data_IF_370389726743
#
_entry.id   IF_370389726743
#
_cell.length_a   1.000
_cell.length_b   1.000
_cell.length_c   1.000
_cell.angle_alpha   90.00
_cell.angle_beta   90.00
_cell.angle_gamma   90.00
#
_symmetry.space_group_name_H-M   'P 1'
#
loop_
_entity.id
_entity.type
_entity.pdbx_description
1 polymer ?
#
# COMPACT_ATOMS: atom_id res chain seq x y z
N UNK A 1 -32.34 -29.17 -76.03
CA UNK A 1 -31.94 -27.46 -75.99
C UNK A 1 -30.59 -27.36 -75.67
N UNK A 2 -30.43 -26.21 -76.78
CA UNK A 2 -28.97 -25.52 -76.19
C UNK A 2 -29.41 -24.24 -77.07
N UNK A 3 -28.21 -23.09 -76.39
CA UNK A 3 -26.80 -22.44 -76.73
C UNK A 3 -25.78 -22.45 -75.69
N UNK A 4 -24.97 -22.63 -76.00
CA UNK A 4 -23.09 -21.45 -76.97
C UNK A 4 -23.39 -20.16 -76.58
N UNK A 5 -22.65 -19.45 -76.60
CA UNK A 5 -21.98 -17.69 -76.91
C UNK A 5 -21.43 -17.54 -75.57
N UNK A 6 -20.08 -17.40 -75.32
CA UNK A 6 -19.05 -16.12 -75.87
C UNK A 6 -18.70 -14.82 -75.76
N UNK A 7 -18.17 -14.39 -74.77
CA UNK A 7 -17.37 -12.71 -75.59
C UNK A 7 -18.13 -11.32 -76.03
N UNK A 8 -17.72 -10.42 -75.07
CA UNK A 8 -17.76 -8.96 -75.64
C UNK A 8 -17.12 -8.32 -74.48
N UNK A 9 -16.13 -7.48 -74.86
CA UNK A 9 -15.45 -6.34 -74.68
C UNK A 9 -16.35 -5.41 -74.63
N UNK A 10 -16.45 -4.01 -73.37
CA UNK A 10 -16.58 -2.66 -74.18
C UNK A 10 -15.34 -1.53 -73.44
N UNK A 11 -14.36 -1.32 -74.47
CA UNK A 11 -13.76 -0.42 -74.52
C UNK A 11 -14.35 1.00 -74.59
N UNK A 12 -14.31 2.04 -74.20
CA UNK A 12 -14.09 3.54 -74.83
C UNK A 12 -14.07 4.72 -74.07
N UNK A 13 -12.99 5.44 -74.32
CA UNK A 13 -12.64 6.82 -74.22
C UNK A 13 -12.16 7.61 -72.98
N UNK A 14 -11.26 7.92 -72.79
CA UNK A 14 -10.82 9.24 -72.96
C UNK A 14 -11.40 10.73 -72.26
N UNK A 15 -10.92 11.32 -71.10
CA UNK A 15 -10.69 12.53 -70.90
C UNK A 15 -9.44 13.18 -70.19
N UNK A 16 -8.27 13.38 -70.64
CA UNK A 16 -7.47 14.19 -69.93
C UNK A 16 -8.17 15.36 -69.02
N UNK A 17 -7.03 15.99 -67.99
CA UNK A 17 -6.61 16.89 -67.48
C UNK A 17 -6.04 17.44 -66.33
N UNK A 18 -4.64 17.76 -66.11
CA UNK A 18 -4.81 18.86 -65.31
C UNK A 18 -3.87 18.74 -63.39
N UNK A 19 -3.25 18.57 -62.98
CA UNK A 19 -2.82 18.93 -61.35
C UNK A 19 -2.27 20.43 -61.79
N UNK A 20 -2.99 20.98 -60.55
CA UNK A 20 -1.89 21.79 -59.91
C UNK A 20 -1.77 21.55 -58.29
N UNK A 21 -0.46 21.74 -57.97
CA UNK A 21 -0.23 21.18 -55.99
C UNK A 21 -0.44 22.81 -55.25
N UNK A 22 -1.05 22.92 -54.37
CA UNK A 22 -1.34 23.75 -53.18
C UNK A 22 -0.95 23.42 -51.86
N UNK A 23 -0.17 23.88 -51.41
CA UNK A 23 -0.33 23.76 -49.97
C UNK A 23 -1.66 24.32 -48.96
N UNK A 24 -1.29 23.24 -48.08
CA UNK A 24 -2.56 23.87 -46.77
C UNK A 24 -1.49 23.51 -45.72
N UNK A 25 -0.73 24.82 -45.12
CA UNK A 25 -1.11 25.74 -43.89
C UNK A 25 -2.13 25.18 -42.64
N UNK A 26 -1.48 24.79 -42.01
CA UNK A 26 -2.05 24.66 -40.45
C UNK A 26 -2.95 26.07 -40.19
N UNK A 27 -3.92 25.74 -39.56
CA UNK A 27 -4.85 26.71 -38.82
C UNK A 27 -5.93 25.62 -37.38
N UNK A 28 -5.59 25.92 -36.13
CA UNK A 28 -5.98 25.23 -35.18
C UNK A 28 -7.17 25.14 -34.60
N UNK A 29 -7.86 24.14 -34.23
CA UNK A 29 -9.19 23.73 -33.90
C UNK A 29 -9.25 24.14 -32.49
N UNK A 30 -10.16 25.40 -32.83
CA UNK A 30 -10.91 25.87 -31.05
C UNK A 30 -12.18 25.20 -30.60
N UNK A 31 -12.24 24.50 -30.19
CA UNK A 31 -13.55 24.35 -29.15
C UNK A 31 -13.39 23.39 -27.48
N UNK A 32 -13.31 24.10 -26.67
CA UNK A 32 -14.49 24.71 -25.53
C UNK A 32 -14.80 23.75 -24.90
N UNK A 33 -15.09 23.31 -24.10
CA UNK A 33 -15.93 23.02 -22.31
C UNK A 33 -15.25 24.28 -21.51
N UNK A 34 -16.28 25.16 -21.19
CA UNK A 34 -16.34 26.17 -19.69
C UNK A 34 -17.62 25.06 -19.12
N UNK A 35 -17.71 24.27 -17.96
CA UNK A 35 -18.37 25.23 -17.11
C UNK A 35 -18.41 24.76 -15.68
N UNK A 36 -18.05 25.40 -15.00
CA UNK A 36 -19.08 25.20 -13.44
C UNK A 36 -18.26 24.34 -12.40
N UNK A 37 -17.30 24.62 -11.55
CA UNK A 37 -17.68 25.89 -10.67
C UNK A 37 -16.80 25.38 -9.47
N UNK A 38 -16.36 26.87 -8.76
CA UNK A 38 -15.30 26.88 -7.52
C UNK A 38 -15.42 26.93 -6.04
N UNK A 39 -14.67 26.28 -5.52
CA UNK A 39 -14.43 26.52 -3.69
C UNK A 39 -13.61 25.68 -3.77
N UNK A 40 -12.32 26.87 -3.18
CA UNK A 40 -11.62 26.75 -2.31
C UNK A 40 -10.28 27.77 -1.66
N UNK A 41 -10.52 28.74 -0.92
CA UNK A 41 -9.95 29.82 -0.83
C UNK A 41 -8.29 30.08 -0.34
N UNK A 42 -8.01 30.90 -0.97
CA UNK A 42 -6.17 31.35 -1.00
C UNK A 42 -5.90 31.87 0.57
N UNK A 43 -5.21 31.41 1.51
CA UNK A 43 -4.54 31.78 2.76
C UNK A 43 -3.15 32.16 2.06
N UNK A 44 -3.05 32.98 2.53
CA UNK A 44 -1.76 34.29 1.92
C UNK A 44 -1.22 33.64 3.49
N UNK A 45 0.10 33.55 3.32
CA UNK A 45 1.26 33.36 4.64
C UNK A 45 1.44 34.63 5.03
N UNK A 46 1.24 34.36 6.90
CA UNK A 46 2.30 35.75 7.22
C UNK A 46 1.73 35.34 9.02
N UNK A 47 3.07 35.03 9.30
CA UNK A 47 4.05 35.13 11.20
C UNK A 47 4.14 34.02 11.80
N UNK A 48 4.98 33.82 11.73
CA UNK A 48 5.83 33.39 12.94
C UNK A 48 5.39 32.58 14.12
N UNK A 49 5.23 30.94 13.80
CA UNK A 49 5.70 30.46 15.36
C UNK A 49 6.28 29.31 14.77
N UNK A 50 7.72 29.57 15.64
CA UNK A 50 8.57 28.68 16.27
C UNK A 50 7.92 27.27 16.79
N UNK A 51 7.78 26.32 16.12
CA UNK A 51 7.64 25.01 16.23
C UNK A 51 8.77 24.22 15.82
N UNK A 52 9.26 23.28 16.60
CA UNK A 52 10.40 22.18 16.62
C UNK A 52 10.63 21.58 15.21
N UNK A 53 11.25 22.04 14.31
CA UNK A 53 11.39 20.87 12.71
C UNK A 53 11.84 19.53 13.66
N UNK A 54 10.31 18.91 13.98
CA UNK A 54 10.88 17.47 14.07
C UNK A 54 10.96 16.90 12.86
N UNK A 55 12.59 16.85 12.12
CA UNK A 55 13.36 16.72 11.23
C UNK A 55 12.94 14.94 11.28
N UNK A 56 12.11 14.51 10.08
CA UNK A 56 11.99 13.41 10.30
C UNK A 56 13.09 12.84 9.77
N UNK A 57 14.17 11.82 9.96
CA UNK A 57 15.38 11.17 9.74
C UNK A 57 15.08 10.34 8.66
N UNK A 58 15.19 11.17 7.30
CA UNK A 58 15.13 10.59 6.28
C UNK A 58 16.48 9.06 6.30
N UNK A 59 16.04 8.14 6.11
CA UNK A 59 16.96 7.39 6.71
C UNK A 59 18.83 7.64 5.66
N UNK A 60 19.31 7.99 6.45
CA UNK A 60 20.84 8.08 5.98
C UNK A 60 20.99 7.20 5.03
N UNK A 61 20.76 6.88 3.52
CA UNK A 61 21.31 5.99 3.18
C UNK A 61 22.81 5.22 3.25
N UNK A 62 22.99 3.71 4.19
CA UNK A 62 24.48 4.12 4.29
C UNK A 62 25.00 3.88 3.35
N UNK A 63 26.25 4.70 3.46
CA UNK A 63 26.72 4.89 2.18
C UNK A 63 27.64 3.57 1.64
N UNK A 64 27.21 3.29 0.51
CA UNK A 64 28.05 2.11 -0.19
C UNK A 64 29.51 2.61 -0.09
N UNK A 65 30.41 3.00 0.42
CA UNK A 65 31.67 3.03 0.51
C UNK A 65 32.19 2.03 -0.37
N UNK A 66 32.95 2.15 -1.07
CA UNK A 66 33.30 1.10 -2.78
C UNK A 66 33.48 -0.34 -2.21
N UNK A 67 33.35 -0.96 -1.19
CA UNK A 67 33.56 -2.11 -0.97
C UNK A 67 32.61 -2.98 -0.21
N UNK A 68 31.26 -2.75 -0.35
CA UNK A 68 30.29 -3.75 0.45
C UNK A 68 30.26 -4.41 1.33
N UNK A 69 31.35 -3.50 2.48
CA UNK A 69 30.98 -3.74 3.75
C UNK A 69 30.72 -2.73 4.57
N UNK A 70 29.71 -2.78 5.76
CA UNK A 70 29.76 -1.94 6.69
C UNK A 70 30.02 -1.92 8.07
N UNK A 71 30.92 -1.44 8.98
CA UNK A 71 31.13 -2.07 10.38
C UNK A 71 29.65 -1.90 11.15
N UNK A 72 30.01 -2.80 11.79
CA UNK A 72 28.84 -3.00 13.41
C UNK A 72 28.36 -1.88 14.14
N UNK A 73 28.96 -1.27 14.63
CA UNK A 73 28.89 -0.55 15.28
C UNK A 73 27.69 0.80 13.88
N UNK A 74 28.17 0.87 12.81
CA UNK A 74 27.14 2.00 12.11
C UNK A 74 25.99 1.10 11.91
N UNK A 75 25.65 -0.21 11.90
CA UNK A 75 24.83 -0.63 11.77
C UNK A 75 24.07 -0.87 13.39
N UNK A 76 24.34 -1.09 14.21
CA UNK A 76 23.28 -0.85 15.82
C UNK A 76 22.83 0.73 15.55
N UNK A 77 23.80 1.73 15.13
CA UNK A 77 23.51 2.55 15.26
C UNK A 77 22.11 2.92 14.62
N UNK A 78 22.16 2.92 13.16
CA UNK A 78 21.24 2.71 12.61
C UNK A 78 20.41 2.53 13.06
N UNK A 79 20.34 1.06 13.13
CA UNK A 79 18.82 0.08 13.60
C UNK A 79 18.36 0.47 15.02
N UNK A 80 19.14 1.00 16.03
CA UNK A 80 18.72 1.92 17.42
C UNK A 80 17.91 3.12 17.01
N UNK A 81 18.21 3.98 15.97
CA UNK A 81 17.36 5.47 15.29
C UNK A 81 15.98 5.17 14.92
N UNK A 82 16.16 3.96 14.03
CA UNK A 82 14.95 3.90 13.06
C UNK A 82 13.96 3.05 13.81
N UNK A 83 14.39 2.13 14.89
CA UNK A 83 13.68 1.07 15.98
C UNK A 83 12.91 2.48 16.93
N UNK A 84 13.58 3.03 17.38
CA UNK A 84 13.53 3.82 18.46
C UNK A 84 13.31 2.91 20.10
N UNK A 85 15.08 1.77 19.66
CA UNK A 85 15.14 1.15 20.58
C UNK A 85 16.18 1.96 21.75
N UNK A 86 15.91 2.02 22.91
CA UNK A 86 17.33 2.68 24.00
C UNK A 86 18.48 1.98 24.06
N UNK A 87 19.33 2.14 24.76
CA UNK A 87 20.35 1.69 25.37
C UNK A 87 20.18 0.35 26.55
N UNK A 88 18.61 0.58 27.30
CA UNK A 88 18.81 -0.35 27.63
C UNK A 88 17.24 -1.90 26.95
N UNK A 89 17.53 -1.93 26.03
CA UNK A 89 17.00 -2.84 25.05
C UNK A 89 17.90 -3.78 25.14
N UNK A 90 17.95 -5.02 25.62
CA UNK A 90 18.24 -6.11 25.46
C UNK A 90 18.31 -6.64 24.45
N UNK A 91 17.64 -6.84 23.36
CA UNK A 91 17.22 -7.08 22.20
C UNK A 91 18.06 -7.38 21.44
N UNK A 92 18.75 -5.53 21.26
CA UNK A 92 19.71 -5.17 20.43
C UNK A 92 21.13 -5.20 20.41
N UNK A 93 20.67 -5.26 22.41
CA UNK A 93 22.51 -5.88 22.30
C UNK A 93 22.80 -7.27 22.45
N UNK A 94 22.22 -8.24 22.55
CA UNK A 94 22.10 -9.60 21.76
C UNK A 94 22.34 -9.97 20.51
N UNK A 95 21.62 -9.07 19.62
CA UNK A 95 22.33 -8.82 18.03
C UNK A 95 23.36 -8.33 17.75
N UNK A 96 23.83 -7.41 18.78
CA UNK A 96 25.02 -6.60 18.94
C UNK A 96 26.16 -7.70 19.07
N UNK A 97 25.63 -9.10 19.89
CA UNK A 97 26.93 -10.06 20.31
C UNK A 97 27.07 -10.79 19.03
N UNK A 98 25.40 -11.10 18.24
CA UNK A 98 25.33 -11.76 16.93
C UNK A 98 26.45 -11.44 15.89
N UNK A 99 26.28 -10.03 16.00
CA UNK A 99 26.69 -9.88 14.79
C UNK A 99 28.92 -9.15 14.88
N UNK A 100 28.93 -8.88 16.23
CA UNK A 100 30.52 -8.90 16.62
C UNK A 100 30.66 -9.52 18.02
N UNK A 101 30.99 -10.95 17.64
CA UNK A 101 31.59 -11.53 19.04
C UNK A 101 32.57 -11.36 19.76
N UNK A 102 33.54 -10.51 18.91
CA UNK A 102 34.69 -10.43 19.62
C UNK A 102 34.54 -8.65 20.07
N UNK A 103 33.85 -8.12 19.61
CA UNK A 103 33.54 -6.30 19.96
C UNK A 103 34.76 -5.76 19.12
N UNK A 104 34.98 -6.19 18.54
CA UNK A 104 36.14 -5.57 17.06
C UNK A 104 35.96 -4.62 16.20
N UNK A 105 34.39 -4.07 16.33
CA UNK A 105 33.99 -3.56 15.15
C UNK A 105 34.27 -4.01 13.63
N UNK A 106 33.97 -5.21 13.43
CA UNK A 106 34.02 -6.02 12.42
C UNK A 106 33.05 -5.44 11.22
N UNK A 107 33.76 -5.00 9.89
CA UNK A 107 33.43 -4.81 8.70
C UNK A 107 32.50 -5.65 8.50
N UNK A 108 31.28 -6.00 7.87
CA UNK A 108 30.73 -7.10 7.55
C UNK A 108 29.95 -6.45 5.87
N UNK A 109 29.88 -7.31 5.07
CA UNK A 109 29.21 -7.78 3.59
C UNK A 109 27.40 -7.92 4.12
N UNK A 110 26.83 -7.58 3.06
CA UNK A 110 25.57 -7.45 2.90
C UNK A 110 25.04 -8.97 3.12
N UNK A 111 25.45 -10.22 2.67
CA UNK A 111 25.21 -11.50 3.00
C UNK A 111 24.93 -12.04 3.86
N UNK A 112 26.62 -11.58 5.14
CA UNK A 112 26.73 -12.10 6.59
C UNK A 112 25.42 -11.60 6.82
N UNK A 113 25.81 -10.17 6.83
CA UNK A 113 24.37 -9.05 7.88
C UNK A 113 22.86 -9.61 7.30
N UNK A 114 22.48 -10.12 6.01
CA UNK A 114 21.36 -11.09 6.56
C UNK A 114 21.25 -11.96 6.72
N UNK A 115 22.26 -13.06 6.42
CA UNK A 115 22.11 -14.43 7.21
C UNK A 115 21.95 -14.12 9.08
N UNK A 116 23.04 -13.56 9.44
CA UNK A 116 22.45 -12.98 11.04
C UNK A 116 21.56 -12.45 11.67
N UNK A 117 20.87 -11.39 10.73
CA UNK A 117 19.85 -10.76 11.04
C UNK A 117 18.34 -11.95 10.62
N UNK A 118 18.62 -12.93 9.57
CA UNK A 118 17.29 -14.03 9.73
C UNK A 118 17.74 -14.80 11.19
N UNK A 119 18.90 -15.36 11.26
CA UNK A 119 18.95 -16.03 12.66
C UNK A 119 18.16 -15.53 13.57
N UNK A 120 18.58 -13.89 13.85
CA UNK A 120 18.05 -13.04 15.12
C UNK A 120 16.91 -12.80 14.99
N UNK A 121 16.23 -13.19 14.23
CA UNK A 121 14.66 -12.98 13.79
C UNK A 121 13.83 -14.05 14.07
N UNK A 122 14.68 -15.27 13.85
CA UNK A 122 13.76 -16.87 13.87
C UNK A 122 14.36 -17.22 15.95
N UNK A 123 15.53 -16.03 16.00
CA UNK A 123 15.57 -16.84 17.45
C UNK A 123 14.76 -15.57 18.02
N UNK A 124 14.08 -14.81 17.81
CA UNK A 124 13.48 -13.94 18.77
C UNK A 124 11.59 -14.29 18.43
N UNK A 125 11.18 -15.29 17.68
CA UNK A 125 10.15 -15.71 16.89
C UNK A 125 10.04 -17.24 18.50
N UNK A 126 11.08 -18.37 18.43
CA UNK A 126 11.64 -19.15 18.87
C UNK A 126 11.22 -19.07 20.52
N UNK A 127 11.62 -17.31 21.27
CA UNK A 127 11.62 -17.11 22.14
C UNK A 127 10.12 -16.82 22.89
N UNK A 128 9.19 -15.95 21.83
CA UNK A 128 8.05 -16.18 21.92
C UNK A 128 7.22 -17.42 21.86
N UNK A 129 7.39 -18.34 21.29
CA UNK A 129 6.89 -19.28 21.22
C UNK A 129 6.97 -20.25 22.87
N UNK A 130 8.29 -20.50 23.43
CA UNK A 130 8.36 -20.92 24.28
C UNK A 130 8.22 -20.19 25.26
N UNK A 131 7.76 -19.16 26.00
CA UNK A 131 7.41 -18.43 26.74
C UNK A 131 5.56 -18.03 26.51
N UNK A 132 5.05 -18.92 25.76
CA UNK A 132 3.61 -18.94 25.81
C UNK A 132 3.39 -20.45 26.22
N UNK A 133 4.03 -21.23 26.57
CA UNK A 133 3.73 -22.86 26.88
C UNK A 133 3.65 -23.24 28.34
N UNK A 134 3.62 -22.08 29.32
CA UNK A 134 3.13 -22.01 30.40
C UNK A 134 1.59 -21.45 30.98
N UNK A 135 1.13 -22.18 30.22
CA UNK A 135 -0.60 -22.07 30.58
C UNK A 135 -1.82 -23.11 29.94
N UNK A 136 -1.54 -23.92 30.30
CA UNK A 136 -3.09 -25.00 29.35
C UNK A 136 -3.96 -24.15 29.49
N UNK A 137 -5.40 -23.96 28.14
CA UNK A 137 -6.47 -23.66 27.29
C UNK A 137 -7.27 -22.95 27.90
N UNK A 138 -8.18 -22.12 27.19
CA UNK A 138 -9.07 -22.50 26.31
C UNK A 138 -8.60 -22.11 24.72
N UNK A 139 -9.01 -23.00 23.54
CA UNK A 139 -9.12 -22.00 22.05
C UNK A 139 -10.70 -21.61 21.84
N UNK A 140 -10.66 -20.75 21.28
CA UNK A 140 -11.43 -18.98 21.35
C UNK A 140 -12.53 -19.61 19.93
N UNK A 141 -12.99 -21.11 20.86
CA UNK A 141 -14.39 -21.33 19.84
C UNK A 141 -15.25 -22.03 20.29
N UNK A 142 -16.11 -22.15 21.74
CA UNK A 142 -17.23 -22.57 22.63
C UNK A 142 -17.89 -22.03 23.65
N UNK A 143 -17.62 -20.20 23.33
CA UNK A 143 -18.52 -19.44 23.82
C UNK A 143 -19.28 -18.78 23.02
N UNK A 144 -20.51 -19.31 21.78
CA UNK A 144 -21.55 -19.41 21.56
C UNK A 144 -22.70 -19.90 21.93
N UNK A 145 -22.69 -20.78 23.12
CA UNK A 145 -24.16 -21.61 23.51
C UNK A 145 -23.88 -21.22 25.22
N UNK A 146 -23.63 -20.40 25.38
CA UNK A 146 -24.86 -20.13 27.16
C UNK A 146 -25.31 -18.69 26.98
N UNK A 147 -25.67 -17.68 26.30
CA UNK A 147 -26.78 -16.14 26.13
C UNK A 147 -27.93 -16.47 26.78
N UNK A 148 -28.98 -17.37 26.63
CA UNK A 148 -30.49 -17.46 26.49
C UNK A 148 -30.95 -18.21 27.90
N UNK A 149 -31.03 -17.70 29.16
CA UNK A 149 -31.98 -17.54 29.73
C UNK A 149 -32.13 -17.03 31.13
N UNK A 150 -31.13 -15.72 31.04
CA UNK A 150 -31.52 -14.88 32.56
C UNK A 150 -31.94 -14.04 32.62
N UNK A 151 -32.72 -13.44 31.78
CA UNK A 151 -32.92 -12.11 32.12
C UNK A 151 -34.95 -11.88 31.83
N UNK A 152 -35.28 -12.48 33.08
CA UNK A 152 -36.45 -11.58 33.41
C UNK A 152 -36.49 -12.08 35.12
N UNK A 153 -36.58 -11.08 35.85
CA UNK A 153 -37.49 -10.88 36.93
C UNK A 153 -36.39 -9.75 37.75
N UNK A 154 -36.60 -8.69 37.26
CA UNK A 154 -36.58 -6.72 38.40
C UNK A 154 -37.63 -7.03 39.93
N UNK A 155 -37.54 -8.04 40.44
CA UNK A 155 -37.67 -7.93 41.79
C UNK A 155 -37.27 -6.49 42.65
N UNK A 156 -37.87 -5.75 42.69
CA UNK A 156 -37.71 -4.76 43.69
C UNK A 156 -37.53 -5.05 45.22
N UNK A 157 -36.63 -5.05 45.55
CA UNK A 157 -36.34 -5.47 46.70
C UNK A 157 -36.34 -4.53 47.76
N UNK A 158 -38.23 -3.90 47.92
CA UNK A 158 -38.52 -2.87 49.10
C UNK A 158 -37.65 -3.42 50.66
N UNK A 159 -36.65 -3.52 50.80
CA UNK A 159 -36.61 -3.79 52.55
C UNK A 159 -37.18 -2.63 53.31
N UNK A 160 -38.49 -3.14 53.64
CA UNK A 160 -39.15 -2.70 54.39
C UNK A 160 -38.41 -2.43 55.84
N UNK A 161 -38.30 -1.52 56.69
CA UNK A 161 -37.25 -1.24 57.30
C UNK A 161 -38.11 -1.66 58.73
N UNK A 162 -38.10 -3.13 59.60
CA UNK A 162 -39.20 -3.69 61.25
C UNK A 162 -37.67 -3.02 61.91
N UNK A 163 -38.63 -1.59 62.29
CA UNK A 163 -38.09 -0.70 63.52
C UNK A 163 -38.91 -1.99 64.41
N UNK A 164 -38.32 -2.76 65.25
CA UNK A 164 -38.98 -3.43 66.45
C UNK A 164 -37.96 -2.41 67.43
N UNK A 165 -38.69 -1.72 68.49
CA UNK A 165 -38.30 -1.10 69.20
C UNK A 165 -38.03 -1.83 70.50
N UNK A 166 -37.03 -2.17 70.84
CA UNK A 166 -36.55 -3.26 71.94
C UNK A 166 -36.02 -2.09 72.98
N UNK A 167 -37.07 -1.99 74.14
CA UNK A 167 -36.78 -0.94 75.04
C UNK A 167 -35.55 -1.76 76.02
N UNK A 168 -34.03 -0.45 76.41
CA UNK A 168 -33.22 -0.98 77.77
C UNK A 168 -32.84 0.53 77.79
N UNK A 169 -33.19 1.13 78.84
CA UNK A 169 -32.58 2.38 79.72
C UNK A 169 -31.72 1.52 80.39
N UNK A 170 -30.38 1.80 80.23
CA UNK A 170 -29.55 1.62 80.68
C UNK A 170 -28.56 3.04 80.83
N UNK A 171 -28.18 3.35 82.08
CA UNK A 171 -26.87 4.00 82.16
C UNK A 171 -26.48 4.82 81.86
N UNK A 172 -26.58 6.60 81.36
CA UNK A 172 -25.63 7.32 81.86
C UNK A 172 -24.14 7.39 81.18
N UNK A 173 -24.21 8.30 80.70
CA UNK A 173 -23.17 9.14 80.37
C UNK A 173 -21.83 8.96 79.68
N UNK A 174 -21.80 8.93 78.39
CA UNK A 174 -20.29 9.16 77.71
C UNK A 174 -20.51 9.30 76.19
N UNK A 175 -19.75 10.67 75.85
CA UNK A 175 -19.52 11.30 74.42
C UNK A 175 -20.02 11.04 73.32
N UNK A 176 -20.57 12.41 73.40
CA UNK A 176 -20.59 12.70 71.85
C UNK A 176 -19.59 12.88 71.00
N UNK A 177 -19.22 11.41 70.48
CA UNK A 177 -18.25 11.25 69.61
C UNK A 177 -18.53 10.65 68.81
N UNK A 178 -19.21 9.66 68.82
CA UNK A 178 -19.84 8.69 67.36
C UNK A 178 -20.60 9.35 66.42
N UNK A 179 -21.39 10.54 66.97
CA UNK A 179 -21.78 12.24 65.60
C UNK A 179 -20.93 11.76 65.33
N UNK A 180 -19.56 12.63 65.71
CA UNK A 180 -18.70 13.36 64.79
C UNK A 180 -17.98 11.99 63.61
N UNK A 181 -17.76 10.86 64.19
CA UNK A 181 -17.60 9.78 63.13
C UNK A 181 -18.24 9.37 62.61
N UNK A 182 -19.57 9.27 62.63
CA UNK A 182 -20.42 8.90 61.62
C UNK A 182 -20.59 10.15 60.58
N UNK A 183 -20.41 11.39 60.86
CA UNK A 183 -20.14 12.46 59.97
C UNK A 183 -19.41 12.30 58.56
N UNK A 184 -17.98 11.89 59.60
CA UNK A 184 -16.68 11.91 58.64
C UNK A 184 -17.16 10.67 57.52
N UNK A 185 -17.25 9.28 57.97
CA UNK A 185 -18.04 8.41 57.55
C UNK A 185 -18.94 8.84 56.16
N UNK A 186 -19.83 9.39 56.15
CA UNK A 186 -20.61 9.18 55.32
C UNK A 186 -20.33 10.74 54.08
N UNK A 187 -19.67 11.88 54.69
CA UNK A 187 -18.37 12.72 53.93
C UNK A 187 -17.69 11.36 52.51
N UNK A 188 -16.71 10.61 53.15
CA UNK A 188 -16.25 9.54 52.86
C UNK A 188 -17.37 9.25 51.68
N UNK A 189 -18.20 8.28 52.18
CA UNK A 189 -18.64 7.40 51.10
C UNK A 189 -19.28 8.72 50.07
N UNK A 190 -20.06 9.57 51.13
CA UNK A 190 -20.35 10.54 49.57
C UNK A 190 -19.26 10.87 48.37
N UNK A 191 -17.93 11.17 48.88
CA UNK A 191 -17.08 11.16 47.79
C UNK A 191 -16.65 9.98 46.97
N UNK A 192 -16.52 9.05 47.84
CA UNK A 192 -16.62 7.68 47.12
C UNK A 192 -17.17 7.49 46.09
N UNK A 193 -18.74 7.66 46.35
CA UNK A 193 -19.64 7.50 45.66
C UNK A 193 -19.67 8.72 44.10
N UNK A 194 -19.14 9.75 44.19
CA UNK A 194 -19.29 10.59 43.33
C UNK A 194 -17.78 10.79 42.56
N UNK A 195 -16.77 10.00 43.26
CA UNK A 195 -15.70 9.54 42.31
C UNK A 195 -15.88 8.25 41.66
N UNK A 196 -16.45 7.18 41.91
CA UNK A 196 -17.18 6.28 41.05
C UNK A 196 -17.84 6.76 40.12
N UNK A 197 -18.93 7.65 40.13
CA UNK A 197 -19.83 7.92 39.15
C UNK A 197 -18.91 8.21 37.96
N UNK A 198 -17.84 10.02 38.28
CA UNK A 198 -16.68 10.09 37.14
C UNK A 198 -16.31 9.09 36.49
N UNK A 199 -15.21 8.20 37.38
CA UNK A 199 -14.96 7.15 36.71
C UNK A 199 -15.32 6.52 35.66
N UNK A 200 -17.12 6.28 35.83
CA UNK A 200 -18.26 5.66 35.19
C UNK A 200 -18.66 6.35 33.87
N UNK A 201 -18.27 8.10 34.20
CA UNK A 201 -18.42 8.48 33.40
C UNK A 201 -16.86 8.40 32.04
N UNK A 202 -15.90 8.79 32.64
CA UNK A 202 -14.89 8.28 31.77
C UNK A 202 -14.62 7.11 31.33
N UNK A 203 -15.00 6.16 31.86
CA UNK A 203 -15.38 4.74 31.18
C UNK A 203 -16.06 4.78 30.18
N UNK A 204 -16.96 5.14 30.04
CA UNK A 204 -17.77 5.49 28.67
C UNK A 204 -17.44 6.08 27.89
N UNK A 205 -16.82 7.19 27.90
CA UNK A 205 -16.54 8.14 27.26
C UNK A 205 -14.69 7.31 26.24
N UNK A 206 -14.13 6.84 27.17
CA UNK A 206 -13.11 5.92 26.53
C UNK A 206 -13.83 4.79 25.37
N UNK A 207 -14.92 4.14 26.24
CA UNK A 207 -15.31 3.55 25.25
C UNK A 207 -15.92 3.83 23.75
N UNK A 208 -16.36 4.80 23.77
CA UNK A 208 -17.17 5.75 22.73
C UNK A 208 -16.01 5.89 21.87
N UNK A 209 -14.75 6.74 22.70
CA UNK A 209 -13.86 6.69 21.69
C UNK A 209 -13.06 5.44 20.84
N UNK A 210 -12.63 4.68 21.98
CA UNK A 210 -12.27 3.32 21.26
C UNK A 210 -13.48 2.64 19.69
N UNK A 211 -14.81 2.53 20.18
CA UNK A 211 -15.50 2.66 19.08
C UNK A 211 -15.24 3.14 17.77
N UNK A 212 -15.13 4.60 17.88
CA UNK A 212 -14.63 5.53 16.89
C UNK A 212 -13.45 5.12 16.12
N UNK A 213 -12.32 4.49 17.19
CA UNK A 213 -10.90 4.30 16.63
C UNK A 213 -11.61 3.31 15.81
N UNK A 214 -11.68 2.22 16.31
CA UNK A 214 -12.32 0.38 15.41
C UNK A 214 -12.85 1.00 14.22
N UNK A 215 -13.84 1.73 14.03
CA UNK A 215 -14.66 1.89 12.86
C UNK A 215 -13.88 2.79 12.11
N UNK A 216 -12.78 3.80 12.64
CA UNK A 216 -12.00 4.15 11.11
C UNK A 216 -10.90 3.34 11.38
N UNK A 217 -10.36 2.24 12.00
CA UNK A 217 -9.38 1.92 11.45
C UNK A 217 -10.03 0.39 10.79
N UNK A 218 -11.22 0.26 10.90
CA UNK A 218 -11.95 -0.89 9.93
C UNK A 218 -11.63 0.15 8.64
N UNK A 219 -12.38 1.09 8.33
CA UNK A 219 -12.30 1.80 7.28
C UNK A 219 -11.30 1.53 6.58
N UNK A 220 -10.13 2.36 7.32
CA UNK A 220 -8.73 2.57 7.02
C UNK A 220 -8.00 0.75 6.21
N UNK A 221 -8.74 -0.52 7.01
CA UNK A 221 -8.63 -1.37 6.37
C UNK A 221 -9.34 -1.94 5.08
N UNK A 222 -10.06 -1.47 4.89
CA UNK A 222 -10.60 -1.38 3.65
C UNK A 222 -10.18 -1.09 2.61
N UNK A 223 -9.93 0.11 2.74
CA UNK A 223 -9.27 1.28 2.09
C UNK A 223 -8.07 0.78 1.20
N UNK A 224 -6.89 -0.14 2.05
CA UNK A 224 -5.97 -0.50 2.15
C UNK A 224 -6.11 -1.77 1.25
N UNK A 225 -7.23 -2.63 1.05
CA UNK A 225 -7.80 -3.74 0.16
C UNK A 225 -7.65 -3.48 -0.82
N UNK A 226 -8.62 -2.44 -0.96
CA UNK A 226 -8.90 -2.08 -2.58
C UNK A 226 -7.81 -1.33 -2.93
N UNK A 227 -6.69 -0.43 -2.25
CA UNK A 227 -5.58 -0.18 -2.85
C UNK A 227 -4.20 -1.08 -3.49
N UNK A 228 -4.73 -2.19 -2.59
CA UNK A 228 -3.48 -3.16 -2.88
C UNK A 228 -4.28 -4.16 -4.11
N UNK A 229 -5.64 -4.44 -4.63
CA UNK A 229 -6.37 -4.72 -5.73
C UNK A 229 -6.12 -3.85 -6.74
N UNK A 230 -6.12 -2.65 -6.55
CA UNK A 230 -5.39 -2.10 -7.68
C UNK A 230 -3.85 -2.12 -8.26
N UNK A 231 -3.18 -2.20 -7.38
CA UNK A 231 -1.97 -2.30 -7.39
C UNK A 231 -1.82 -3.85 -8.36
N UNK A 232 -2.23 -4.62 -7.71
CA UNK A 232 -2.77 -5.79 -8.63
C UNK A 232 -3.03 -5.94 -9.86
N UNK A 233 -4.13 -5.10 -10.51
CA UNK A 233 -4.87 -4.86 -11.57
C UNK A 233 -4.12 -4.10 -12.39
N UNK A 234 -3.18 -3.01 -11.80
CA UNK A 234 -2.28 -2.11 -12.93
C UNK A 234 -1.29 -2.89 -13.57
N UNK A 235 -0.12 -3.60 -12.39
CA UNK A 235 0.80 -4.52 -12.74
C UNK A 235 0.22 -5.54 -13.71
N UNK A 236 -0.45 -6.23 -13.57
CA UNK A 236 -0.88 -7.05 -14.96
C UNK A 236 -1.58 -6.08 -16.00
N UNK A 237 -1.95 -4.90 -15.96
CA UNK A 237 -2.14 -4.03 -17.13
C UNK A 237 -0.80 -3.87 -18.08
N UNK A 238 -0.11 -3.54 -16.90
CA UNK A 238 1.61 -3.33 -17.30
C UNK A 238 2.24 -4.36 -18.28
N UNK A 239 2.20 -5.39 -17.31
CA UNK A 239 2.19 -6.74 -18.26
C UNK A 239 2.09 -7.11 -19.50
N UNK A 240 0.89 -6.67 -19.37
CA UNK A 240 0.21 -7.12 -21.11
C UNK A 240 0.98 -5.66 -21.82
N UNK A 241 0.96 -4.82 -21.22
CA UNK A 241 1.62 -3.54 -22.93
C UNK A 241 2.86 -4.11 -23.01
N UNK A 242 3.40 -4.30 -22.06
CA UNK A 242 4.78 -4.82 -22.31
C UNK A 242 4.96 -6.36 -23.35
N UNK A 243 4.48 -7.15 -23.26
CA UNK A 243 3.84 -8.10 -24.34
C UNK A 243 3.63 -7.70 -25.54
N UNK A 244 2.97 -6.47 -25.83
CA UNK A 244 2.48 -5.99 -26.65
C UNK A 244 3.30 -4.90 -27.55
N UNK A 245 4.75 -4.35 -26.62
CA UNK A 245 5.56 -3.39 -27.35
C UNK A 245 6.25 -4.92 -27.92
N UNK A 246 7.00 -6.21 -27.02
CA UNK A 246 7.54 -6.63 -28.02
C UNK A 246 7.05 -7.08 -29.03
N UNK A 247 5.54 -7.76 -29.69
CA UNK A 247 5.06 -8.08 -30.71
C UNK A 247 5.06 -7.18 -31.17
N UNK A 248 4.80 -5.51 -31.15
CA UNK A 248 5.21 -4.07 -31.95
C UNK A 248 6.62 -4.47 -32.59
N UNK A 249 8.05 -4.31 -31.66
CA UNK A 249 9.10 -4.29 -32.62
C UNK A 249 9.35 -5.61 -33.28
N UNK A 250 9.08 -6.88 -32.82
CA UNK A 250 8.98 -7.99 -33.66
C UNK A 250 8.32 -7.91 -35.07
N UNK A 251 6.82 -7.23 -34.86
CA UNK A 251 6.63 -6.94 -36.28
C UNK A 251 7.09 -5.96 -37.01
N UNK A 252 7.80 -4.66 -36.41
CA UNK A 252 8.67 -4.08 -36.76
C UNK A 252 9.50 -4.27 -37.81
N UNK A 253 10.26 -5.53 -37.03
CA UNK A 253 11.55 -5.82 -37.63
C UNK A 253 11.28 -7.34 -38.73
N UNK A 254 10.09 -7.36 -38.54
CA UNK A 254 9.37 -8.39 -39.52
C UNK A 254 9.43 -7.09 -41.30
N UNK A 255 8.76 -6.25 -40.90
CA UNK A 255 8.30 -5.23 -41.93
C UNK A 255 9.89 -4.78 -42.44
N UNK A 256 10.88 -3.97 -41.96
CA UNK A 256 12.37 -4.08 -42.43
C UNK A 256 13.20 -5.30 -42.96
N UNK A 257 12.97 -6.35 -42.63
CA UNK A 257 13.25 -7.36 -43.43
C UNK A 257 12.41 -7.27 -44.57
N UNK A 258 10.86 -7.59 -44.83
CA UNK A 258 10.44 -7.66 -46.04
C UNK A 258 10.78 -6.52 -46.64
N UNK A 259 10.42 -5.39 -46.66
CA UNK A 259 10.94 -4.04 -47.48
C UNK A 259 12.62 -4.16 -48.01
N UNK A 260 13.67 -4.69 -47.11
CA UNK A 260 14.95 -5.31 -47.84
C UNK A 260 14.96 -6.21 -48.75
N UNK A 261 13.83 -7.12 -48.61
CA UNK A 261 13.87 -8.31 -49.41
C UNK A 261 13.29 -7.36 -50.77
N UNK A 262 12.05 -7.23 -50.71
CA UNK A 262 11.36 -5.90 -51.66
C UNK A 262 12.52 -5.29 -52.33
N UNK A 263 13.07 -4.00 -52.04
CA UNK A 263 14.12 -3.59 -52.79
C UNK A 263 15.30 -4.64 -53.55
N UNK A 264 16.28 -5.45 -52.93
CA UNK A 264 16.59 -6.21 -53.52
C UNK A 264 15.91 -7.10 -54.66
N UNK A 265 14.80 -7.32 -54.38
CA UNK A 265 13.94 -8.19 -55.54
C UNK A 265 13.92 -7.07 -56.74
N UNK A 266 14.21 -5.65 -56.50
CA UNK A 266 13.65 -4.72 -57.59
C UNK A 266 14.82 -4.56 -58.29
N UNK A 267 15.36 -4.14 -57.34
CA UNK A 267 17.67 -4.52 -57.92
C UNK A 267 17.83 -5.07 -58.67
N UNK A 268 17.49 -6.75 -58.33
CA UNK A 268 17.63 -7.82 -59.36
C UNK A 268 17.10 -7.67 -60.65
N UNK A 269 15.86 -7.05 -60.72
CA UNK A 269 14.60 -7.19 -61.87
C UNK A 269 15.27 -5.78 -62.48
N UNK A 270 15.74 -4.87 -62.16
CA UNK A 270 16.19 -3.73 -62.84
C UNK A 270 17.69 -4.32 -63.61
N UNK A 271 18.29 -4.97 -62.61
CA UNK A 271 19.77 -5.92 -63.88
C UNK A 271 18.63 -6.41 -64.88
N UNK A 272 18.52 -7.67 -64.50
CA UNK A 272 17.76 -8.59 -65.72
C UNK A 272 17.07 -7.69 -66.79
N UNK A 273 16.79 -6.94 -66.20
CA UNK A 273 15.89 -5.96 -67.38
C UNK A 273 17.22 -5.50 -68.43
N UNK A 274 17.97 -4.79 -67.96
CA UNK A 274 19.51 -4.31 -68.44
C UNK A 274 19.95 -5.70 -69.45
N UNK A 275 19.87 -6.64 -69.42
CA UNK A 275 20.55 -7.59 -69.61
C UNK A 275 19.81 -8.28 -70.74
N UNK A 276 18.26 -8.35 -70.70
CA UNK A 276 17.30 -8.36 -71.54
C UNK A 276 17.68 -6.95 -72.36
N UNK A 277 17.26 -6.23 -72.55
CA UNK A 277 17.38 -5.26 -73.66
C UNK A 277 19.03 -5.53 -74.00
N UNK A 278 20.07 -5.63 -73.45
CA UNK A 278 21.45 -6.03 -74.12
C UNK A 278 21.21 -7.23 -74.82
N UNK A 279 20.89 -8.37 -74.34
CA UNK A 279 20.39 -9.05 -75.68
C UNK A 279 19.60 -8.96 -76.67
N UNK A 280 18.56 -9.04 -76.15
CA UNK A 280 17.87 -7.90 -77.54
C UNK A 280 18.68 -7.49 -79.05
N UNK A 281 19.44 -6.57 -78.11
CA UNK A 281 20.02 -5.44 -79.20
C UNK A 281 21.01 -6.31 -79.74
N UNK A 282 21.93 -7.32 -79.44
CA UNK A 282 22.56 -8.54 -79.79
C UNK A 282 21.98 -9.04 -80.34
N UNK A 283 20.73 -9.56 -80.46
CA UNK A 283 20.23 -11.04 -81.57
C UNK A 283 19.60 -9.45 -82.37
N UNK A 284 19.34 -8.45 -82.69
CA UNK A 284 19.13 -7.34 -83.50
C UNK A 284 20.53 -7.69 -84.42
N UNK A 285 21.52 -7.14 -83.95
CA UNK A 285 23.07 -6.72 -84.54
C UNK A 285 23.09 -8.37 -85.46
N UNK A 286 22.86 -9.28 -84.69
CA UNK A 286 23.44 -10.63 -85.77
C UNK A 286 22.46 -11.17 -86.85
N UNK A 287 21.04 -10.35 -86.43
CA UNK A 287 20.34 -10.47 -87.64
C UNK A 287 20.27 -10.10 -89.09
N UNK A 288 21.01 -8.47 -88.76
CA UNK A 288 21.58 -7.89 -90.26
C UNK A 288 22.40 -8.06 -90.63
N UNK A 289 23.65 -9.11 -89.79
CA UNK A 289 25.02 -9.40 -90.79
C UNK A 289 24.41 -10.21 -91.75
#
# INVERSE_FOLDING_TARGET
SPPYFRSREANTHDKLCALPNIKSKDVPCQQRCLTSSPNLYFFAPDKKSESAVIQSPVPKRLSLSERGKVAVSKIVDYLRHTTSRGSEDSGLEELCNMLDPDQKDVSMDLETYHAIMKEWIEDCKRKWEDGATEEPIASMEDLEFKVHKNTAEAKKINVQMNVTSGSLEAFGGDVSKGDMETSDLITCVADLQYNNQKLQEENNKLKLTLEAVDETNNKLLADNEDLRQQIKSIQHSVLKAKSLEEELEEAKNNLNLSEEKKQQILCQNKQLEKENQSLIIKITSLQEE
#
